data_IF_025255872538
#
_entry.id   IF_025255872538
#
_cell.length_a   1.000
_cell.length_b   1.000
_cell.length_c   1.000
_cell.angle_alpha   90.00
_cell.angle_beta   90.00
_cell.angle_gamma   90.00
#
_symmetry.space_group_name_H-M   'P 1'
#
loop_
_entity.id
_entity.type
_entity.pdbx_description
1 polymer ?
#
# COMPACT_ATOMS: atom_id res chain seq x y z
N UNK A 1 -3.09 13.67 3.04
CA UNK A 1 -3.28 12.13 3.08
C UNK A 1 -1.64 11.79 2.69
N UNK A 2 -1.94 10.29 2.86
CA UNK A 2 -0.40 9.52 3.21
C UNK A 2 -1.10 8.44 2.30
N UNK A 3 -0.89 8.60 0.62
CA UNK A 3 -0.95 7.75 -0.42
C UNK A 3 0.22 6.73 -0.24
N UNK A 4 -0.50 5.01 -0.40
CA UNK A 4 0.66 3.82 0.07
C UNK A 4 0.82 3.84 -1.61
N UNK A 5 2.30 3.03 -1.29
CA UNK A 5 3.04 2.89 -2.61
C UNK A 5 2.51 2.18 -3.32
N UNK A 6 1.99 1.90 -4.86
CA UNK A 6 1.83 1.64 -5.72
C UNK A 6 3.07 1.12 -6.87
N UNK A 7 2.31 -0.08 -7.33
CA UNK A 7 3.21 -0.75 -8.91
C UNK A 7 2.34 0.02 -9.89
N UNK A 8 2.69 1.01 -10.37
CA UNK A 8 1.49 1.27 -11.64
C UNK A 8 2.20 0.71 -13.08
N UNK A 9 1.43 0.88 -14.04
CA UNK A 9 2.03 0.22 -15.17
C UNK A 9 3.40 1.04 -15.75
N UNK A 10 3.51 2.36 -16.21
CA UNK A 10 4.32 3.30 -16.04
C UNK A 10 5.50 3.50 -15.08
N UNK A 11 5.37 2.66 -13.97
CA UNK A 11 6.30 3.32 -12.92
C UNK A 11 5.95 2.71 -11.14
N UNK A 12 7.13 2.29 -10.29
CA UNK A 12 6.95 2.11 -9.45
C UNK A 12 6.37 3.85 -8.55
N UNK A 13 6.02 3.70 -7.99
CA UNK A 13 5.80 5.27 -6.82
C UNK A 13 5.51 4.52 -5.79
N UNK A 14 6.73 5.01 -4.84
CA UNK A 14 6.86 5.08 -3.22
C UNK A 14 5.68 5.68 -2.56
N UNK A 15 5.62 5.96 -1.21
CA UNK A 15 4.74 6.13 -0.26
C UNK A 15 4.70 7.62 -0.90
N UNK A 16 3.79 8.75 -0.64
CA UNK A 16 3.53 9.77 -0.85
C UNK A 16 3.20 10.71 0.08
N UNK A 17 3.77 11.59 0.96
CA UNK A 17 2.89 12.47 1.65
C UNK A 17 2.26 13.57 0.80
N UNK A 18 1.14 14.10 1.27
CA UNK A 18 0.28 14.57 -0.49
C UNK A 18 -0.74 15.67 0.76
N UNK A 19 -0.57 17.34 0.39
CA UNK A 19 -1.48 18.13 0.98
C UNK A 19 -2.54 18.24 -0.41
N UNK A 20 -4.11 18.27 0.00
CA UNK A 20 -4.79 18.66 -0.63
C UNK A 20 -5.54 19.80 -0.70
N UNK A 21 -5.64 21.15 -0.93
CA UNK A 21 -6.42 22.09 -0.96
C UNK A 21 -7.57 22.27 -1.43
N UNK A 22 -8.51 22.73 -1.04
CA UNK A 22 -10.12 22.83 -1.39
C UNK A 22 -10.45 24.28 -1.25
N UNK A 23 -10.95 24.76 -2.24
CA UNK A 23 -11.25 26.30 -2.68
C UNK A 23 -12.80 25.93 -3.55
N UNK A 24 -14.03 26.42 -3.01
CA UNK A 24 -15.04 26.31 -3.76
C UNK A 24 -15.66 25.27 -4.55
N UNK A 25 -15.71 24.38 -3.94
CA UNK A 25 -15.91 23.26 -4.28
C UNK A 25 -14.58 22.44 -5.30
N UNK A 26 -13.70 22.84 -5.25
CA UNK A 26 -12.77 21.97 -5.60
C UNK A 26 -11.41 21.81 -5.62
N UNK A 27 -10.91 21.24 -5.84
CA UNK A 27 -9.26 21.06 -5.92
C UNK A 27 -8.32 21.99 -6.16
N UNK A 28 -8.30 22.78 -5.49
CA UNK A 28 -6.94 24.39 -5.73
C UNK A 28 -5.32 23.79 -5.77
N UNK A 29 -5.24 22.88 -4.80
CA UNK A 29 -3.35 22.50 -4.88
C UNK A 29 -3.60 21.08 -4.41
N UNK A 30 -2.09 20.52 -4.94
CA UNK A 30 -1.85 19.53 -4.26
C UNK A 30 -0.41 19.53 -4.16
N UNK A 31 -0.05 19.53 -2.87
CA UNK A 31 1.59 19.89 -2.28
C UNK A 31 2.19 18.62 -2.06
N UNK A 32 3.23 18.43 -2.29
CA UNK A 32 4.08 17.21 -1.72
C UNK A 32 4.82 17.53 -0.86
N UNK A 33 4.41 17.44 1.26
CA UNK A 33 5.11 17.51 1.81
C UNK A 33 6.47 17.33 2.22
N UNK A 34 7.20 16.19 1.71
CA UNK A 34 8.45 16.09 2.17
C UNK A 34 9.42 17.07 1.06
N UNK A 35 8.96 17.72 0.44
CA UNK A 35 9.78 18.61 -0.65
C UNK A 35 9.23 19.78 -0.89
N UNK A 36 8.24 20.05 -1.01
CA UNK A 36 7.22 21.53 -0.66
C UNK A 36 7.02 21.81 -1.87
N UNK A 37 6.70 21.09 -3.00
CA UNK A 37 6.71 21.30 -4.36
C UNK A 37 5.13 20.89 -4.27
N UNK A 38 5.09 21.34 -5.54
CA UNK A 38 3.25 21.57 -6.40
C UNK A 38 3.43 20.21 -7.44
N UNK A 39 2.03 19.50 -7.33
CA UNK A 39 2.40 18.28 -8.08
C UNK A 39 1.20 19.19 -9.45
N UNK A 40 2.04 18.98 -10.59
CA UNK A 40 0.49 18.96 -11.84
C UNK A 40 -0.42 18.45 -11.74
N UNK A 41 -0.03 16.76 -11.48
CA UNK A 41 -1.12 16.06 -11.23
C UNK A 41 -0.79 14.74 -10.67
N UNK A 42 -2.02 14.03 -9.68
CA UNK A 42 -1.64 13.16 -8.30
C UNK A 42 -2.48 12.01 -8.99
N UNK A 43 -1.66 11.35 -8.76
CA UNK A 43 -2.70 9.67 -9.28
C UNK A 43 -2.41 9.00 -7.41
N UNK A 44 -3.98 8.38 -7.70
CA UNK A 44 -4.56 7.58 -6.81
C UNK A 44 -4.16 6.06 -7.26
N UNK A 45 -3.57 5.21 -5.96
CA UNK A 45 -3.63 3.84 -6.03
C UNK A 45 -4.90 3.03 -6.49
N UNK A 46 -5.19 2.39 -7.45
CA UNK A 46 -6.53 1.76 -7.53
C UNK A 46 -7.37 0.76 -6.80
N UNK A 47 -8.27 0.39 -6.03
CA UNK A 47 -8.79 -0.80 -5.43
C UNK A 47 -8.75 -1.89 -6.20
N UNK A 48 -8.58 -2.90 -5.22
CA UNK A 48 -8.41 -4.45 -6.10
C UNK A 48 -9.85 -4.85 -6.00
N UNK A 49 -10.50 -5.07 -7.25
CA UNK A 49 -12.45 -5.56 -7.02
C UNK A 49 -12.36 -6.83 -7.03
N UNK A 50 -11.43 -8.00 -7.19
CA UNK A 50 -11.52 -9.22 -7.68
C UNK A 50 -10.30 -10.06 -8.09
N UNK A 51 -10.51 -11.30 -8.40
CA UNK A 51 -9.33 -12.24 -8.52
C UNK A 51 -9.66 -12.84 -9.85
N UNK A 52 -9.55 -13.36 -10.78
CA UNK A 52 -10.32 -14.33 -11.43
C UNK A 52 -9.71 -15.47 -11.23
N UNK A 53 -11.14 -16.31 -11.45
CA UNK A 53 -10.89 -17.41 -10.25
C UNK A 53 -9.49 -18.82 -11.16
N UNK A 54 -8.93 -19.75 -10.32
CA UNK A 54 -7.87 -20.49 -10.41
C UNK A 54 -8.35 -21.67 -10.21
N UNK A 55 -7.62 -22.56 -11.63
CA UNK A 55 -8.43 -23.87 -11.66
C UNK A 55 -8.06 -25.03 -10.31
N UNK A 56 -7.48 -24.55 -9.64
CA UNK A 56 -7.02 -25.57 -8.69
C UNK A 56 -7.63 -25.32 -7.04
N UNK A 57 -8.59 -23.88 -7.54
CA UNK A 57 -9.57 -23.46 -6.08
C UNK A 57 -8.99 -22.93 -5.26
N UNK A 58 -7.47 -22.07 -5.53
CA UNK A 58 -7.06 -21.33 -4.71
C UNK A 58 -6.66 -19.74 -5.02
N UNK A 59 -6.66 -19.29 -4.78
CA UNK A 59 -6.68 -17.08 -4.77
C UNK A 59 -5.43 -17.02 -3.84
N UNK A 60 -4.40 -16.44 -4.71
CA UNK A 60 -3.14 -15.91 -4.13
C UNK A 60 -2.84 -15.13 -4.69
N UNK A 61 -2.45 -13.89 -3.44
CA UNK A 61 -1.85 -12.50 -4.59
C UNK A 61 -0.58 -12.37 -3.72
N UNK A 62 0.53 -12.55 -4.63
CA UNK A 62 1.63 -12.25 -4.32
C UNK A 62 2.49 -10.36 -3.97
N UNK A 63 2.53 -10.96 -2.51
CA UNK A 63 3.31 -10.09 -1.96
C UNK A 63 4.97 -10.24 -2.05
N UNK A 64 6.20 -9.58 -1.88
CA UNK A 64 7.38 -9.61 -1.35
C UNK A 64 7.70 -9.81 -0.20
N UNK A 65 8.72 -10.77 0.53
CA UNK A 65 8.87 -10.40 1.91
C UNK A 65 9.20 -8.82 2.22
N UNK A 66 9.89 -7.65 1.57
CA UNK A 66 9.68 -6.61 2.48
C UNK A 66 8.71 -6.18 2.29
N UNK A 67 7.37 -6.78 1.90
CA UNK A 67 6.16 -5.50 1.51
C UNK A 67 5.17 -6.05 3.20
N UNK A 68 5.42 -7.07 3.92
CA UNK A 68 4.98 -7.52 4.83
C UNK A 68 5.66 -6.66 6.21
N UNK A 69 4.69 -5.74 7.22
CA UNK A 69 5.37 -5.12 8.36
C UNK A 69 6.48 -6.18 9.48
N UNK A 70 7.29 -5.91 9.74
CA UNK A 70 8.13 -6.77 10.46
C UNK A 70 7.73 -7.22 11.75
N UNK A 71 6.23 -6.30 12.33
CA UNK A 71 5.53 -6.62 13.53
C UNK A 71 4.62 -7.79 13.10
N UNK A 72 4.27 -8.12 11.80
CA UNK A 72 3.49 -9.75 11.23
C UNK A 72 4.40 -10.21 11.16
N UNK A 73 5.54 -10.11 10.99
CA UNK A 73 6.84 -11.37 10.70
C UNK A 73 7.22 -12.03 12.62
N UNK A 74 6.95 -10.84 12.82
CA UNK A 74 7.48 -11.29 14.91
C UNK A 74 6.61 -11.74 14.91
N UNK A 75 4.90 -11.73 15.16
CA UNK A 75 4.22 -11.69 15.57
C UNK A 75 3.78 -13.64 15.34
N UNK A 76 4.15 -13.58 14.06
CA UNK A 76 3.89 -14.92 13.71
C UNK A 76 4.46 -16.06 13.78
N UNK A 77 6.04 -15.20 14.46
CA UNK A 77 7.32 -16.53 14.54
C UNK A 77 6.77 -16.97 16.30
N UNK A 78 6.17 -15.45 17.01
CA UNK A 78 5.89 -15.84 18.47
C UNK A 78 4.67 -16.63 18.58
N UNK A 79 3.85 -17.11 18.07
CA UNK A 79 2.60 -17.86 17.69
C UNK A 79 2.52 -19.15 17.20
N UNK A 80 3.46 -19.34 15.97
CA UNK A 80 3.77 -20.82 15.34
C UNK A 80 5.17 -21.25 15.44
N UNK A 81 6.12 -20.92 15.64
CA UNK A 81 7.42 -21.29 15.96
C UNK A 81 8.29 -20.65 17.64
N UNK A 82 6.98 -21.07 18.44
CA UNK A 82 7.66 -21.05 19.71
C UNK A 82 7.38 -23.05 19.84
N UNK A 83 8.41 -23.45 21.29
CA UNK A 83 8.19 -24.71 21.40
C UNK A 83 7.02 -25.07 22.56
N UNK A 84 6.27 -23.98 22.67
CA UNK A 84 4.73 -23.86 23.85
C UNK A 84 3.47 -24.83 22.93
N UNK A 85 3.70 -25.33 21.46
CA UNK A 85 2.75 -25.89 20.71
C UNK A 85 2.86 -27.41 21.24
N UNK A 86 4.14 -27.67 21.90
CA UNK A 86 4.48 -29.18 22.22
C UNK A 86 3.98 -29.42 23.38
N UNK A 87 2.66 -29.57 24.26
CA UNK A 87 2.29 -30.45 24.88
C UNK A 87 0.91 -31.29 24.55
#
# INVERSE_FOLDING_TARGET
MLRRPFDFPDGKEGQIRARLDFQNDRLAKIENLDNQRSFGFFRLDPRLITMLQSPNGEQRLFVPRSGFPDLLVDTLIATEDRPLLRA
#
